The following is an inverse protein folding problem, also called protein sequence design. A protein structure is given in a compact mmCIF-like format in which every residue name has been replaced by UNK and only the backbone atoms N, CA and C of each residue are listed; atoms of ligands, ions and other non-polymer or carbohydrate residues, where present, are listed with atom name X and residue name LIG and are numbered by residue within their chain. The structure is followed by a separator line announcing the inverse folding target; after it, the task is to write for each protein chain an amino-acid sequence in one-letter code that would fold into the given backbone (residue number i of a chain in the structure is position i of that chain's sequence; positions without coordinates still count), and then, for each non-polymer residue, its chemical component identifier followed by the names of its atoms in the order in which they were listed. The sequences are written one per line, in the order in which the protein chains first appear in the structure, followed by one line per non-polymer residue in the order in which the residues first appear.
data_IF_133586230647
#
_entry.id   IF_133586230647
#
_cell.length_a   1.000
_cell.length_b   1.000
_cell.length_c   1.000
_cell.angle_alpha   90.00
_cell.angle_beta   90.00
_cell.angle_gamma   90.00
#
_symmetry.space_group_name_H-M   'P 1'
#
loop_
_entity.id
_entity.type
_entity.pdbx_description
1 polymer ?
#
# COMPACT_ATOMS: atom_id res chain seq x y z
N UNK A 1 52.77 -20.25 11.75
CA UNK A 1 52.36 -19.46 11.42
C UNK A 1 50.40 -19.99 10.85
N UNK A 2 49.63 -19.95 11.42
CA UNK A 2 48.01 -20.29 10.70
C UNK A 2 47.56 -19.50 10.27
N UNK A 3 47.27 -19.72 8.75
CA UNK A 3 46.17 -18.20 8.53
C UNK A 3 44.95 -19.06 8.51
N UNK A 4 44.43 -17.71 9.60
CA UNK A 4 43.19 -17.89 9.62
C UNK A 4 42.40 -17.00 8.36
N UNK A 5 41.36 -18.21 7.41
CA UNK A 5 40.89 -17.61 6.62
C UNK A 5 39.24 -16.85 6.86
N UNK A 6 39.55 -15.50 7.42
CA UNK A 6 37.77 -15.03 7.89
C UNK A 6 37.48 -15.09 6.29
N UNK A 7 36.49 -15.71 6.15
CA UNK A 7 35.24 -15.81 5.05
C UNK A 7 34.78 -15.02 5.70
N UNK A 8 34.56 -13.62 5.56
CA UNK A 8 33.51 -12.47 5.40
C UNK A 8 32.53 -12.78 4.41
N UNK A 9 31.43 -13.60 4.39
CA UNK A 9 30.31 -13.75 3.61
C UNK A 9 29.66 -12.88 3.61
N UNK A 10 30.10 -11.75 2.74
CA UNK A 10 29.23 -10.72 2.42
C UNK A 10 28.22 -11.31 1.18
N UNK A 11 26.96 -11.59 2.39
CA UNK A 11 25.80 -11.47 1.19
C UNK A 11 25.48 -10.63 0.58
N UNK A 12 25.42 -10.44 -1.02
CA UNK A 12 25.96 -9.76 -1.93
C UNK A 12 24.44 -9.32 -1.37
N UNK A 13 23.85 -8.12 -1.28
CA UNK A 13 22.60 -7.51 -1.37
C UNK A 13 22.24 -7.32 -2.61
N UNK A 14 20.68 -7.72 -2.93
CA UNK A 14 20.52 -7.93 -4.23
C UNK A 14 20.06 -6.35 -5.22
N UNK A 15 20.21 -6.34 -6.28
CA UNK A 15 19.71 -5.36 -7.04
C UNK A 15 19.16 -4.76 -7.95
N UNK A 16 18.09 -4.00 -7.88
CA UNK A 16 17.36 -4.04 -9.33
C UNK A 16 18.32 -3.76 -10.58
N UNK A 17 18.02 -4.32 -11.78
CA UNK A 17 18.50 -4.24 -12.92
C UNK A 17 18.83 -3.13 -13.71
N UNK A 18 17.66 -2.07 -13.27
CA UNK A 18 17.67 -0.51 -14.03
C UNK A 18 16.72 0.34 -13.32
N UNK A 19 16.28 1.38 -13.60
CA UNK A 19 15.21 2.19 -13.39
C UNK A 19 14.00 2.22 -13.66
N UNK A 20 13.82 1.52 -14.86
CA UNK A 20 11.97 0.74 -14.80
C UNK A 20 12.03 -0.22 -13.92
N UNK A 21 12.78 -1.38 -13.64
CA UNK A 21 12.33 -2.33 -12.69
C UNK A 21 12.17 -1.29 -11.29
N UNK A 22 13.31 -0.68 -10.70
CA UNK A 22 13.09 0.00 -9.68
C UNK A 22 11.18 0.74 -9.46
N UNK A 23 11.19 1.22 -10.15
CA UNK A 23 10.24 2.66 -10.66
C UNK A 23 8.74 1.39 -10.79
N UNK A 24 9.27 0.52 -11.14
CA UNK A 24 7.56 -0.58 -11.32
C UNK A 24 7.31 -1.24 -10.20
N UNK A 25 8.84 -1.67 -9.45
CA UNK A 25 8.39 -2.14 -8.32
C UNK A 25 7.89 -1.55 -6.96
N UNK A 26 8.28 -0.36 -7.05
CA UNK A 26 7.63 0.81 -6.46
C UNK A 26 6.65 0.56 -5.93
N UNK A 27 6.00 1.59 -7.78
CA UNK A 27 4.55 1.75 -8.14
C UNK A 27 3.84 0.65 -8.00
N UNK A 28 4.50 -0.68 -8.03
CA UNK A 28 4.01 -1.89 -7.89
C UNK A 28 3.30 -2.06 -6.20
N UNK A 29 4.18 -1.71 -5.28
CA UNK A 29 3.91 -1.40 -3.74
C UNK A 29 3.00 -0.34 -3.72
N UNK A 30 2.59 0.24 -4.12
CA UNK A 30 2.11 1.96 -4.28
C UNK A 30 0.72 1.47 -4.44
N UNK A 31 0.56 1.14 -5.66
CA UNK A 31 -0.71 0.33 -6.60
C UNK A 31 -1.21 -0.46 -5.69
N UNK A 32 -2.22 -0.69 -5.15
CA UNK A 32 -2.79 -1.60 -4.00
C UNK A 32 -4.12 -1.90 -3.90
N UNK A 33 -4.55 -2.30 -2.73
CA UNK A 33 -5.93 -2.29 -2.51
C UNK A 33 -6.03 -1.29 -1.62
N UNK A 34 -5.54 -0.45 -1.30
CA UNK A 34 -5.98 1.34 -1.01
C UNK A 34 -6.35 2.10 -2.36
N UNK A 35 -5.63 2.04 -3.42
CA UNK A 35 -6.22 2.90 -4.48
C UNK A 35 -7.81 2.16 -5.21
N UNK A 36 -7.36 0.97 -4.99
CA UNK A 36 -8.78 0.54 -5.72
C UNK A 36 -10.57 0.53 -4.56
N UNK A 37 -9.96 0.03 -3.60
CA UNK A 37 -11.68 0.25 -2.84
C UNK A 37 -11.20 1.26 -2.06
N UNK A 38 -10.18 2.57 -1.08
CA UNK A 38 -10.17 3.39 0.03
C UNK A 38 -10.26 4.34 -0.48
N UNK A 39 -9.25 4.96 -1.28
CA UNK A 39 -9.56 6.07 -2.27
C UNK A 39 -10.52 6.28 -3.02
N UNK A 40 -11.75 5.51 -3.86
CA UNK A 40 -13.00 5.82 -4.14
C UNK A 40 -13.50 6.16 -3.22
N UNK A 41 -13.60 5.14 -2.09
CA UNK A 41 -14.78 5.28 -0.98
C UNK A 41 -14.68 7.07 -0.55
N UNK A 42 -13.39 7.22 -0.05
CA UNK A 42 -12.78 8.21 0.77
C UNK A 42 -12.93 9.59 -0.19
N UNK A 43 -13.04 9.66 -1.62
CA UNK A 43 -13.24 10.71 -2.46
C UNK A 43 -14.42 10.82 -2.33
N UNK A 44 -15.31 9.72 -2.72
CA UNK A 44 -17.04 10.11 -2.55
C UNK A 44 -17.47 10.17 -1.02
N UNK A 45 -16.88 9.86 -0.42
CA UNK A 45 -17.53 10.52 1.08
C UNK A 45 -16.94 11.60 1.54
N UNK A 46 -15.49 12.19 1.33
CA UNK A 46 -15.15 13.44 0.88
C UNK A 46 -15.34 15.02 0.31
N UNK A 47 -15.90 14.71 -0.71
CA UNK A 47 -16.35 15.91 -1.62
C UNK A 47 -16.04 15.30 -2.94
N UNK A 48 -15.51 14.23 -3.54
CA UNK A 48 -15.33 14.09 -4.96
C UNK A 48 -14.00 14.84 -5.37
N UNK A 49 -14.45 15.61 -6.74
CA UNK A 49 -13.43 16.55 -7.22
C UNK A 49 -12.09 17.12 -5.97
N UNK A 50 -13.20 18.13 -5.14
CA UNK A 50 -12.04 18.83 -4.28
C UNK A 50 -10.94 17.95 -3.01
N UNK A 51 -11.74 16.54 -3.15
CA UNK A 51 -11.11 15.77 -2.62
C UNK A 51 -9.88 15.22 -3.52
N UNK A 52 -10.06 14.85 -4.17
CA UNK A 52 -8.96 14.54 -5.91
C UNK A 52 -8.29 15.46 -5.89
N UNK A 53 -8.16 17.20 -5.79
CA UNK A 53 -7.81 18.36 -5.94
C UNK A 53 -6.39 17.94 -4.63
N UNK A 54 -6.94 17.60 -3.72
CA UNK A 54 -6.49 17.95 -2.04
C UNK A 54 -5.43 16.79 -2.08
N UNK A 55 -5.98 15.69 -2.57
CA UNK A 55 -5.14 14.05 -2.86
C UNK A 55 -3.77 14.75 -3.45
N UNK A 56 -3.91 15.10 -4.92
CA UNK A 56 -2.60 15.16 -6.07
C UNK A 56 -1.76 16.06 -5.59
N UNK A 57 -2.13 17.53 -4.65
CA UNK A 57 -1.07 18.40 -4.10
C UNK A 57 -0.71 17.86 -3.09
N UNK A 58 -1.15 16.83 -2.21
CA UNK A 58 -0.27 16.27 -1.02
C UNK A 58 0.67 15.34 -1.54
N UNK A 59 -0.02 14.74 -2.56
CA UNK A 59 1.21 13.58 -3.35
C UNK A 59 1.95 14.30 -3.53
N UNK A 60 1.79 15.14 -4.75
CA UNK A 60 3.22 15.57 -5.30
C UNK A 60 3.84 16.65 -4.58
N UNK A 61 3.80 17.25 -3.23
CA UNK A 61 4.59 17.56 -2.61
C UNK A 61 4.79 16.45 -1.66
N UNK A 62 3.99 16.54 0.04
CA UNK A 62 4.53 15.87 0.73
C UNK A 62 5.00 14.36 0.61
N UNK A 63 4.24 13.67 0.21
CA UNK A 63 4.31 12.32 -0.46
C UNK A 63 5.62 12.42 -1.12
N UNK A 64 5.90 13.28 -2.23
CA UNK A 64 7.07 13.09 -2.83
C UNK A 64 8.27 13.45 -2.09
N UNK A 65 8.05 13.96 -0.91
CA UNK A 65 9.53 14.11 -0.15
C UNK A 65 9.98 13.30 0.78
N UNK A 66 8.51 12.93 1.18
CA UNK A 66 8.87 11.19 1.76
C UNK A 66 9.64 10.35 1.30
N UNK A 67 9.07 9.66 0.27
CA UNK A 67 9.33 8.75 -0.94
C UNK A 67 11.06 9.10 -1.24
N UNK A 68 11.20 10.33 -1.88
CA UNK A 68 12.63 10.53 -1.62
C UNK A 68 13.60 10.51 -0.52
N UNK A 69 13.23 10.96 0.42
CA UNK A 69 14.20 10.33 2.26
C UNK A 69 14.00 9.10 2.21
N UNK A 70 12.98 8.32 2.31
CA UNK A 70 13.43 7.07 2.72
C UNK A 70 14.33 6.18 1.29
N UNK A 71 13.87 6.52 0.51
CA UNK A 71 14.78 5.93 -0.94
C UNK A 71 16.36 6.32 -0.68
N UNK A 72 16.56 8.03 -0.23
CA UNK A 72 18.04 7.93 -0.53
C UNK A 72 18.54 7.63 1.06
N UNK A 73 17.83 7.17 2.16
CA UNK A 73 18.22 6.66 3.10
C UNK A 73 18.71 4.95 3.03
N UNK A 74 17.60 4.36 2.43
CA UNK A 74 18.70 3.20 1.93
C UNK A 74 19.12 2.91 1.17
N UNK A 75 19.15 3.84 -0.21
CA UNK A 75 20.28 4.07 -0.97
C UNK A 75 21.56 4.00 -0.14
N UNK A 76 22.08 5.50 0.63
CA UNK A 76 22.81 5.51 1.41
C UNK A 76 23.32 4.26 2.16
N UNK A 77 22.96 3.72 2.80
CA UNK A 77 22.77 2.80 3.85
C UNK A 77 22.94 1.15 3.36
N UNK A 78 22.95 0.96 2.52
CA UNK A 78 22.32 -0.62 1.93
C UNK A 78 21.97 -1.26 2.74
N UNK A 79 20.72 -0.89 3.50
CA UNK A 79 20.39 -1.42 4.64
C UNK A 79 18.96 -1.55 4.83
N UNK A 80 18.48 -2.66 5.34
CA UNK A 80 16.61 -2.59 5.43
C UNK A 80 16.25 -1.09 6.94
N UNK A 81 15.38 -0.93 6.96
CA UNK A 81 14.73 -0.44 8.26
C UNK A 81 15.34 0.09 9.18
N UNK A 82 15.75 -0.61 9.68
CA UNK A 82 16.86 -1.57 11.21
C UNK A 82 18.15 -0.86 11.00
N UNK A 83 18.53 -1.32 10.61
CA UNK A 83 20.44 -1.23 9.58
C UNK A 83 20.61 -0.39 9.24
N UNK A 84 19.78 0.96 8.84
CA UNK A 84 19.38 2.47 8.27
C UNK A 84 19.66 3.31 9.34
N UNK A 85 19.03 3.46 10.31
CA UNK A 85 18.81 4.01 11.25
C UNK A 85 20.17 3.71 12.56
N UNK A 86 19.97 2.56 12.22
CA UNK A 86 21.56 2.03 13.12
C UNK A 86 22.98 3.04 12.75
N UNK A 87 22.48 3.11 11.49
CA UNK A 87 24.19 3.31 10.54
C UNK A 87 24.50 4.83 11.02
N UNK A 88 22.76 5.89 11.06
CA UNK A 88 23.59 6.81 11.53
C UNK A 88 22.99 7.54 12.94
N UNK A 89 22.33 6.79 13.43
CA UNK A 89 21.91 7.04 15.01
C UNK A 89 22.90 6.15 15.87
N UNK A 90 23.92 6.50 16.91
CA UNK A 90 24.72 5.98 17.74
C UNK A 90 24.28 5.70 18.87
N UNK A 91 23.03 6.27 19.70
CA UNK A 91 21.93 5.99 20.33
C UNK A 91 21.16 4.87 20.40
N UNK A 92 20.61 4.00 21.17
CA UNK A 92 19.60 2.25 21.13
C UNK A 92 18.65 3.29 20.55
N UNK A 93 18.08 4.43 21.06
CA UNK A 93 16.27 5.40 21.12
C UNK A 93 16.32 5.43 19.52
N UNK A 94 17.67 5.47 18.27
CA UNK A 94 17.15 5.48 16.83
C UNK A 94 16.71 4.22 16.38
N UNK A 95 17.35 3.00 17.63
CA UNK A 95 16.69 1.45 16.22
C UNK A 95 15.16 1.25 16.61
N UNK A 96 14.77 2.35 17.29
CA UNK A 96 13.09 2.08 17.64
C UNK A 96 12.81 2.43 16.34
N UNK A 97 13.14 3.81 16.37
CA UNK A 97 12.50 4.18 14.54
C UNK A 97 12.57 3.43 13.34
N UNK A 98 13.43 2.46 13.26
CA UNK A 98 13.46 1.80 12.62
C UNK A 98 13.10 0.26 12.49
N UNK A 99 12.30 0.23 13.67
CA UNK A 99 11.79 -1.52 13.89
C UNK A 99 10.74 -0.91 13.78
N UNK A 100 10.29 -0.08 14.26
CA UNK A 100 8.66 0.61 14.04
C UNK A 100 8.32 0.30 12.60
N UNK A 101 8.97 1.29 11.43
CA UNK A 101 9.24 0.68 10.04
C UNK A 101 9.59 -0.12 9.45
N UNK A 102 10.39 -1.36 10.73
CA UNK A 102 10.25 -2.85 10.15
C UNK A 102 8.93 -3.84 10.38
N UNK A 103 8.35 -3.18 11.51
CA UNK A 103 7.62 -4.39 11.97
C UNK A 103 6.18 -4.08 11.38
N UNK A 104 5.86 -2.95 10.79
CA UNK A 104 4.56 -2.53 10.26
C UNK A 104 4.23 -3.65 8.90
N UNK A 105 5.18 -3.55 8.24
CA UNK A 105 4.96 -5.09 7.08
C UNK A 105 4.77 -6.03 7.16
N UNK A 106 5.47 -6.32 8.44
CA UNK A 106 5.19 -7.54 9.43
C UNK A 106 3.96 -8.16 9.85
N UNK A 107 3.36 -6.91 10.18
CA UNK A 107 1.59 -6.93 10.65
C UNK A 107 1.18 -6.94 9.34
N UNK A 108 1.26 -5.87 8.65
CA UNK A 108 0.43 -5.80 7.67
C UNK A 108 0.18 -7.13 6.88
N UNK A 109 1.30 -7.93 6.00
CA UNK A 109 1.60 -8.89 5.22
C UNK A 109 0.52 -9.54 5.36
N UNK A 110 0.31 -10.39 6.68
CA UNK A 110 -0.48 -11.54 6.92
C UNK A 110 -1.87 -10.97 6.66
N UNK A 111 -2.44 -9.78 7.41
CA UNK A 111 -4.10 -9.39 6.83
C UNK A 111 -3.92 -8.75 6.02
N UNK A 112 -3.59 -8.28 4.93
CA UNK A 112 -3.37 -7.76 4.01
C UNK A 112 -3.73 -9.36 2.53
N UNK A 113 -2.60 -10.67 3.50
CA UNK A 113 -3.37 -11.62 2.07
C UNK A 113 -4.49 -12.45 2.77
N UNK A 114 -5.15 -12.17 3.81
CA UNK A 114 -6.63 -12.98 4.28
C UNK A 114 -7.32 -12.11 2.92
N UNK A 115 -7.49 -10.77 2.89
CA UNK A 115 -7.76 -9.53 2.15
C UNK A 115 -7.76 -10.34 0.73
N UNK A 116 -6.07 -10.57 0.13
CA UNK A 116 -6.17 -10.86 -1.37
C UNK A 116 -6.70 -12.62 -1.28
N UNK A 117 -6.66 -13.04 -0.25
CA UNK A 117 -7.55 -14.11 -0.31
C UNK A 117 -9.19 -14.00 -1.00
N UNK A 118 -9.34 -13.19 -0.29
CA UNK A 118 -10.97 -12.82 -0.21
C UNK A 118 -11.09 -12.32 -2.10
N UNK A 119 -10.22 -11.72 -2.70
CA UNK A 119 -9.73 -11.47 -4.08
C UNK A 119 -9.74 -12.99 -4.91
N UNK A 120 -8.97 -13.92 -4.60
CA UNK A 120 -8.91 -15.17 -5.32
C UNK A 120 -10.32 -15.89 -5.48
N UNK A 121 -10.51 -15.96 -4.17
CA UNK A 121 -12.04 -16.40 -3.93
C UNK A 121 -13.06 -15.99 -4.89
N UNK A 122 -13.30 -14.65 -4.65
CA UNK A 122 -14.49 -13.60 -5.96
C UNK A 122 -14.06 -14.06 -7.35
N UNK A 123 -12.92 -14.03 -7.75
CA UNK A 123 -11.96 -14.44 -8.93
C UNK A 123 -12.52 -15.54 -9.31
N UNK A 124 -12.42 -16.71 -8.69
CA UNK A 124 -12.77 -18.27 -8.88
C UNK A 124 -14.21 -18.49 -9.19
N UNK A 125 -14.87 -17.66 -8.18
CA UNK A 125 -16.42 -17.55 -8.23
C UNK A 125 -17.10 -16.81 -9.65
N UNK A 126 -16.49 -15.86 -10.18
CA UNK A 126 -16.52 -15.48 -11.45
C UNK A 126 -16.35 -15.71 -12.66
N UNK A 127 -15.14 -16.91 -12.51
CA UNK A 127 -14.77 -17.35 -13.80
C UNK A 127 -15.87 -19.27 -13.85
N UNK A 128 -16.52 -19.40 -12.46
CA UNK A 128 -17.65 -20.25 -12.20
C UNK A 128 -19.04 -19.54 -13.20
N UNK A 129 -19.17 -18.65 -13.41
CA UNK A 129 -20.19 -17.95 -14.04
C UNK A 129 -21.30 -17.41 -12.75
N UNK A 130 -20.86 -17.36 -11.11
CA UNK A 130 -21.46 -17.58 -10.12
C UNK A 130 -22.14 -15.82 -9.82
N UNK A 131 -21.97 -15.12 -10.72
CA UNK A 131 -22.10 -13.33 -10.72
C UNK A 131 -23.17 -13.66 -9.97
N UNK A 132 -24.24 -13.70 -9.91
CA UNK A 132 -25.79 -13.92 -9.25
C UNK A 132 -25.47 -14.41 -7.93
N UNK A 133 -24.89 -15.13 -7.51
CA UNK A 133 -24.81 -15.96 -6.04
C UNK A 133 -23.82 -14.46 -5.46
N UNK A 134 -22.84 -14.29 -5.99
CA UNK A 134 -21.92 -13.41 -5.46
C UNK A 134 -22.50 -11.77 -4.85
N UNK A 135 -23.74 -11.71 -5.69
CA UNK A 135 -24.19 -10.54 -5.45
C UNK A 135 -25.34 -10.50 -4.21
N UNK A 136 -25.98 -11.60 -3.92
CA UNK A 136 -26.52 -11.92 -2.84
C UNK A 136 -26.35 -11.35 -1.57
N UNK A 137 -27.22 -10.58 -1.09
CA UNK A 137 -27.18 -10.11 0.51
C UNK A 137 -26.21 -11.28 1.28
N UNK A 138 -25.51 -10.90 2.12
CA UNK A 138 -25.40 -11.93 3.08
C UNK A 138 -23.92 -12.90 2.38
N UNK A 139 -24.24 -13.09 1.16
CA UNK A 139 -22.76 -14.32 0.71
C UNK A 139 -21.51 -13.88 1.18
N UNK A 140 -21.09 -12.61 1.59
CA UNK A 140 -19.58 -12.26 1.65
C UNK A 140 -19.50 -12.63 3.13
N UNK A 141 -20.38 -11.94 3.68
CA UNK A 141 -20.65 -12.29 5.40
C UNK A 141 -20.44 -13.80 5.95
N UNK A 142 -21.11 -14.90 4.82
CA UNK A 142 -21.33 -16.07 4.97
C UNK A 142 -20.12 -16.70 4.73
N UNK A 143 -19.39 -16.37 3.45
CA UNK A 143 -18.13 -16.81 3.33
C UNK A 143 -16.66 -16.05 3.94
N UNK A 144 -16.50 -15.06 5.20
CA UNK A 144 -16.02 -14.47 5.68
C UNK A 144 -16.02 -15.46 7.25
N UNK A 145 -17.20 -15.98 7.64
CA UNK A 145 -17.34 -16.76 8.62
C UNK A 145 -17.51 -18.01 8.40
N UNK A 146 -17.65 -18.63 7.52
CA UNK A 146 -16.81 -19.69 7.22
C UNK A 146 -15.66 -19.90 7.23
N UNK A 147 -14.68 -19.96 8.59
CA UNK A 147 -13.33 -20.27 8.71
C UNK A 147 -12.84 -21.15 8.15
N UNK A 148 -12.79 -22.16 7.07
CA UNK A 148 -12.33 -23.23 6.31
C UNK A 148 -12.39 -23.05 5.07
N UNK A 149 -13.23 -22.17 4.78
CA UNK A 149 -12.73 -21.44 3.48
C UNK A 149 -12.26 -20.29 3.25
N UNK A 150 -12.55 -19.38 4.03
CA UNK A 150 -11.41 -18.24 4.55
C UNK A 150 -9.95 -18.51 4.38
N UNK A 151 -9.94 -19.83 5.57
CA UNK A 151 -8.39 -19.76 5.80
C UNK A 151 -7.83 -20.39 4.80
N UNK A 152 -8.51 -21.30 3.80
CA UNK A 152 -8.01 -22.01 2.29
C UNK A 152 -7.74 -20.92 1.65
N UNK A 153 -8.22 -19.90 1.11
CA UNK A 153 -8.20 -19.03 -0.05
C UNK A 153 -6.99 -17.76 1.01
N UNK A 154 -6.67 -17.79 1.72
CA UNK A 154 -5.47 -16.70 2.62
C UNK A 154 -4.12 -17.70 2.55
N UNK A 155 -4.49 -19.23 2.80
CA UNK A 155 -3.11 -19.58 2.09
C UNK A 155 -2.80 -20.10 0.75
N UNK A 156 -3.93 -20.09 -0.47
CA UNK A 156 -3.51 -20.00 -1.59
C UNK A 156 -2.79 -18.57 -2.05
N UNK A 157 -3.58 -17.52 -1.45
CA UNK A 157 -2.70 -16.43 -1.56
C UNK A 157 -1.72 -16.49 -1.31
N UNK A 158 -1.14 -16.78 0.23
CA UNK A 158 -0.10 -16.78 0.63
C UNK A 158 1.23 -17.58 -0.15
N UNK A 159 0.46 -18.54 -0.39
CA UNK A 159 1.29 -19.24 -1.51
C UNK A 159 1.95 -18.69 -2.36
N UNK A 160 1.20 -17.81 -3.43
CA UNK A 160 1.47 -16.84 -4.77
C UNK A 160 2.75 -16.26 -4.20
N UNK A 161 2.49 -15.46 -2.39
CA UNK A 161 3.34 -14.50 -2.30
C UNK A 161 4.90 -15.20 -2.14
N UNK A 162 5.07 -15.76 -1.41
CA UNK A 162 6.18 -16.59 -1.09
C UNK A 162 6.94 -17.53 -2.49
N UNK A 163 5.97 -17.84 -3.40
CA UNK A 163 6.79 -18.56 -4.25
C UNK A 163 7.30 -16.91 -5.37
N UNK A 164 6.72 -15.80 -5.19
CA UNK A 164 7.78 -14.92 -6.17
C UNK A 164 8.98 -14.61 -4.95
N UNK A 165 8.47 -14.03 -3.97
CA UNK A 165 9.24 -13.81 -2.74
C UNK A 165 10.97 -14.47 -3.12
N UNK A 166 10.67 -15.80 -2.99
CA UNK A 166 12.06 -17.05 -3.16
C UNK A 166 12.40 -16.78 -4.57
N UNK A 167 12.13 -16.22 -5.40
CA UNK A 167 12.58 -15.83 -6.51
C UNK A 167 13.89 -14.30 -6.53
N UNK A 168 13.68 -14.15 -5.31
CA UNK A 168 14.73 -12.72 -4.84
C UNK A 168 13.83 -11.42 -5.62
N UNK A 169 15.39 -10.67 -5.67
CA UNK A 169 14.54 -9.41 -6.06
C UNK A 169 14.74 -8.48 -7.89
N UNK A 170 15.72 -9.53 -8.12
CA UNK A 170 15.44 -9.54 -10.18
C UNK A 170 14.85 -10.38 -10.66
N UNK A 171 15.09 -11.71 -10.20
CA UNK A 171 13.89 -12.69 -10.62
C UNK A 171 12.35 -13.45 -10.28
N UNK A 172 12.36 -12.41 -8.87
CA UNK A 172 11.08 -12.46 -8.37
C UNK A 172 10.68 -11.30 -8.63
N UNK A 173 10.56 -10.07 -7.49
CA UNK A 173 10.11 -9.07 -7.39
C UNK A 173 9.90 -8.23 -8.91
N UNK A 174 11.65 -7.86 -9.77
CA UNK A 174 11.19 -7.31 -10.53
C UNK A 174 10.25 -7.62 -11.82
N UNK A 175 10.86 -9.08 -12.17
CA UNK A 175 10.28 -9.94 -13.26
C UNK A 175 8.94 -9.55 -13.15
N UNK A 176 8.41 -9.80 -11.80
CA UNK A 176 6.78 -9.33 -11.86
C UNK A 176 6.40 -8.55 -12.36
N UNK A 177 7.03 -7.56 -11.30
CA UNK A 177 6.34 -5.98 -11.18
C UNK A 177 6.44 -5.63 -12.84
N UNK A 178 7.31 -6.30 -13.68
CA UNK A 178 7.61 -5.56 -15.11
C UNK A 178 6.48 -6.06 -15.90
N UNK A 179 5.77 -7.45 -15.55
CA UNK A 179 4.38 -8.02 -16.03
C UNK A 179 3.29 -7.24 -15.73
N UNK A 180 3.16 -7.30 -14.22
CA UNK A 180 1.84 -7.77 -13.81
C UNK A 180 1.50 -5.73 -13.87
N UNK A 181 2.48 -4.97 -13.69
CA UNK A 181 2.00 -3.13 -13.90
C UNK A 181 1.86 -2.92 -14.79
N UNK A 182 2.00 -3.08 -16.45
CA UNK A 182 1.50 -2.76 -17.66
C UNK A 182 0.00 -3.50 -18.27
N UNK A 183 -0.07 -4.90 -17.28
CA UNK A 183 -1.18 -5.42 -17.19
C UNK A 183 -2.38 -4.63 -16.73
N UNK A 184 -2.05 -4.39 -15.41
CA UNK A 184 -2.78 -3.76 -14.54
C UNK A 184 -3.09 -2.79 -14.92
N UNK A 185 -2.44 -1.78 -15.83
CA UNK A 185 -2.59 -0.23 -16.76
C UNK A 185 -3.81 -0.56 -17.56
N UNK A 186 -3.55 -1.52 -18.10
CA UNK A 186 -4.56 -2.00 -19.48
C UNK A 186 -6.03 -2.47 -18.52
N UNK A 187 -5.75 -3.35 -17.46
CA UNK A 187 -7.37 -3.62 -17.24
C UNK A 187 -7.83 -2.17 -16.50
N UNK A 188 -7.20 -1.70 -16.47
CA UNK A 188 -8.22 -0.50 -15.06
C UNK A 188 -8.17 0.63 -16.38
N UNK A 189 -7.73 0.75 -17.14
CA UNK A 189 -8.19 1.41 -18.43
C UNK A 189 -9.41 0.93 -19.34
N UNK A 190 -9.49 -0.52 -19.43
CA UNK A 190 -10.63 -1.14 -19.93
C UNK A 190 -11.79 -1.14 -19.02
N UNK A 191 -11.67 -1.35 -17.73
CA UNK A 191 -12.84 -1.23 -16.79
C UNK A 191 -13.51 0.26 -17.04
N UNK A 192 -12.41 1.11 -16.31
CA UNK A 192 -12.96 2.84 -16.34
C UNK A 192 -13.65 3.17 -17.89
N UNK A 193 -13.53 2.71 -19.08
CA UNK A 193 -14.08 3.18 -20.43
C UNK A 193 -15.57 2.37 -20.18
N UNK A 194 -15.53 1.11 -19.71
CA UNK A 194 -16.80 0.67 -19.59
C UNK A 194 -17.70 1.07 -18.62
N UNK A 195 -16.82 1.55 -17.50
CA UNK A 195 -17.71 1.90 -16.35
C UNK A 195 -18.34 3.60 -16.58
N UNK A 196 -17.58 4.21 -17.15
CA UNK A 196 -17.81 5.70 -17.65
C UNK A 196 -18.63 6.01 -18.79
N UNK A 197 -19.15 4.85 -19.68
CA UNK A 197 -20.07 4.65 -20.93
C UNK A 197 -21.22 4.25 -20.49
N UNK A 198 -21.42 3.93 -19.05
CA UNK A 198 -22.62 3.27 -18.47
C UNK A 198 -24.07 4.87 -18.63
N UNK A 199 -25.01 4.66 -18.94
CA UNK A 199 -26.47 5.46 -18.68
C UNK A 199 -26.11 6.13 -17.26
N UNK A 200 -26.43 7.08 -16.94
CA UNK A 200 -26.49 7.63 -15.36
C UNK A 200 -25.01 7.93 -15.43
N UNK A 201 -23.69 7.05 -15.45
CA UNK A 201 -22.45 7.53 -15.05
C UNK A 201 -22.08 9.00 -14.67
N UNK A 202 -22.53 9.31 -15.75
CA UNK A 202 -22.04 11.05 -16.55
C UNK A 202 -22.00 11.65 -15.36
N UNK A 203 -22.93 11.51 -13.87
CA UNK A 203 -23.11 12.32 -12.73
C UNK A 203 -21.74 12.13 -12.01
N UNK A 204 -21.54 10.85 -11.70
CA UNK A 204 -20.71 10.30 -10.83
C UNK A 204 -18.90 10.92 -11.76
N UNK A 205 -18.95 11.08 -12.48
CA UNK A 205 -17.50 11.57 -13.53
C UNK A 205 -17.82 12.78 -13.20
N UNK A 206 -18.49 13.95 -13.04
CA UNK A 206 -19.15 14.88 -13.15
C UNK A 206 -18.54 15.45 -11.42
N UNK A 207 -18.89 14.06 -10.23
CA UNK A 207 -18.80 14.36 -8.89
C UNK A 207 -17.67 14.23 -8.78
N UNK A 208 -16.80 13.72 -9.22
CA UNK A 208 -15.16 12.89 -9.32
C UNK A 208 -14.13 14.23 -9.76
N UNK A 209 -14.14 14.55 -10.87
CA UNK A 209 -13.78 15.14 -11.49
C UNK A 209 -13.44 17.02 -11.70
N UNK A 210 -14.88 17.11 -11.00
CA UNK A 210 -15.08 18.54 -10.93
C UNK A 210 -14.96 19.20 -9.49
N UNK A 211 -13.93 20.02 -9.21
CA UNK A 211 -13.85 20.59 -7.83
C UNK A 211 -14.87 21.36 -7.51
N UNK A 212 -15.93 20.98 -5.84
CA UNK A 212 -17.05 21.89 -5.51
C UNK A 212 -16.29 22.22 -4.10
N UNK A 213 -15.85 23.45 -4.00
CA UNK A 213 -15.70 24.08 -2.85
C UNK A 213 -16.69 24.08 -1.75
N UNK A 214 -17.84 23.95 -1.90
CA UNK A 214 -19.54 23.77 -0.99
C UNK A 214 -19.38 22.11 -0.57
N UNK A 215 -18.00 21.46 -1.00
CA UNK A 215 -18.17 19.88 -0.67
C UNK A 215 -17.04 20.19 0.28
N UNK A 216 -16.20 20.94 0.34
CA UNK A 216 -14.80 21.55 1.54
C UNK A 216 -15.21 20.97 2.98
N UNK A 217 -14.39 20.32 3.40
CA UNK A 217 -14.54 20.23 5.11
C UNK A 217 -12.77 19.89 5.41
N UNK A 218 -12.53 20.19 6.85
CA UNK A 218 -11.14 19.79 7.15
C UNK A 218 -11.35 18.16 7.36
N UNK A 219 -12.10 17.50 7.00
CA UNK A 219 -11.93 16.01 7.17
C UNK A 219 -11.57 15.69 5.67
N UNK A 220 -11.73 16.52 4.77
CA UNK A 220 -11.79 16.05 3.32
C UNK A 220 -9.56 16.08 3.28
N UNK A 221 -9.28 17.41 3.75
CA UNK A 221 -7.49 17.36 3.94
C UNK A 221 -6.98 16.32 5.13
N UNK A 222 -7.89 15.85 5.85
CA UNK A 222 -7.14 14.97 7.10
C UNK A 222 -7.10 13.13 6.10
N UNK A 223 -8.42 13.51 5.70
CA UNK A 223 -8.72 11.95 4.96
C UNK A 223 -7.52 11.61 3.79
N UNK A 224 -7.46 12.96 2.91
CA UNK A 224 -6.11 12.87 1.95
C UNK A 224 -5.79 12.90 1.93
N UNK A 225 -4.82 13.12 3.33
CA UNK A 225 -3.48 12.76 3.67
C UNK A 225 -3.07 11.19 4.36
N UNK A 226 -4.03 10.87 4.89
CA UNK A 226 -4.01 9.44 5.34
C UNK A 226 -4.11 8.75 4.43
N UNK A 227 -4.99 8.77 3.15
CA UNK A 227 -5.00 8.11 1.93
C UNK A 227 -3.78 8.19 1.17
N UNK A 228 -2.75 9.05 1.04
CA UNK A 228 -2.14 10.02 0.07
C UNK A 228 -1.02 8.49 1.28
N UNK A 229 -0.22 8.74 2.49
CA UNK A 229 0.55 8.01 3.33
C UNK A 229 0.77 6.43 3.13
N UNK A 230 -0.94 6.08 2.74
CA UNK A 230 -1.14 4.53 2.62
C UNK A 230 -0.89 3.90 1.41
N UNK A 231 -1.79 5.05 -0.03
CA UNK A 231 -1.35 4.66 -1.37
C UNK A 231 0.52 4.94 -1.27
N UNK A 232 1.11 5.81 -0.98
CA UNK A 232 2.70 5.63 -1.31
C UNK A 232 3.74 4.88 -0.30
N UNK A 233 3.11 3.82 -0.14
CA UNK A 233 3.85 2.76 1.18
C UNK A 233 5.13 3.26 1.73
N UNK A 234 4.36 4.30 2.48
CA UNK A 234 5.43 5.59 3.31
C UNK A 234 5.13 4.65 4.46
N UNK A 235 5.96 4.99 4.85
CA UNK A 235 6.67 4.46 6.60
C UNK A 235 6.24 3.62 6.34
N UNK A 236 6.62 2.32 5.73
CA UNK A 236 6.41 1.11 6.01
C UNK A 236 7.75 0.14 5.37
N UNK A 237 8.65 0.97 5.85
CA UNK A 237 9.99 0.21 5.48
C UNK A 237 10.27 -0.09 4.30
N UNK A 238 9.17 -0.22 3.47
CA UNK A 238 9.81 -0.81 1.86
C UNK A 238 10.27 0.07 0.92
N UNK A 239 10.62 1.57 1.19
CA UNK A 239 11.16 2.67 0.37
C UNK A 239 12.20 2.33 1.00
N UNK A 240 12.66 2.01 2.09
CA UNK A 240 14.53 1.75 2.86
C UNK A 240 14.41 0.74 1.81
N UNK A 241 14.12 -0.38 1.82
CA UNK A 241 14.34 -2.26 1.59
C UNK A 241 14.78 -1.47 0.01
N UNK A 242 13.65 -0.99 -0.84
CA UNK A 242 13.95 -0.87 -2.19
C UNK A 242 14.82 0.57 -2.92
N UNK A 243 14.63 1.16 -1.82
CA UNK A 243 16.03 1.98 -1.95
C UNK A 243 17.43 1.11 -1.57
N UNK A 244 17.53 0.69 -0.76
CA UNK A 244 18.84 -0.51 -0.45
C UNK A 244 19.01 -1.08 -1.84
N UNK A 245 18.60 -1.53 -2.65
CA UNK A 245 18.81 -2.16 -4.16
C UNK A 245 18.78 -0.58 -5.43
N UNK A 246 19.01 -0.07 -4.69
CA UNK A 246 19.07 0.91 -6.40
C UNK A 246 20.74 1.19 -6.36
N UNK A 247 20.88 1.08 -7.42
CA UNK A 247 22.30 1.74 -8.13
C UNK A 247 22.65 3.30 -7.94
N UNK A 248 23.64 3.35 -7.58
CA UNK A 248 24.21 4.75 -7.07
C UNK A 248 23.74 5.70 -8.25
N UNK A 249 24.01 5.38 -9.61
CA UNK A 249 23.64 5.84 -11.00
C UNK A 249 22.63 6.51 -11.27
N UNK A 250 22.00 6.06 -10.53
CA UNK A 250 19.67 6.28 -10.83
C UNK A 250 19.41 7.50 -9.86
N UNK A 251 18.82 8.29 -10.72
CA UNK A 251 17.98 9.16 -11.10
C UNK A 251 17.26 9.16 -9.61
N UNK A 252 16.96 9.25 -8.69
CA UNK A 252 16.17 9.11 -7.53
C UNK A 252 14.82 10.02 -7.52
N UNK A 253 15.70 11.15 -8.15
CA UNK A 253 14.11 12.64 -8.18
C UNK A 253 13.38 12.29 -9.42
N UNK A 254 13.88 11.55 -10.96
CA UNK A 254 13.02 11.49 -11.80
C UNK A 254 12.18 9.86 -11.14
N UNK A 255 12.69 9.04 -10.84
CA UNK A 255 12.32 7.90 -9.96
C UNK A 255 10.92 7.89 -9.23
N UNK A 256 11.28 8.63 -8.64
CA UNK A 256 10.45 9.03 -7.61
C UNK A 256 9.04 10.04 -8.19
N UNK A 257 9.40 11.14 -9.10
CA UNK A 257 8.70 11.54 -10.09
C UNK A 257 7.45 10.62 -10.87
N UNK A 258 7.99 9.38 -11.21
CA UNK A 258 7.23 8.61 -12.04
C UNK A 258 6.40 7.49 -11.15
N UNK A 259 6.80 7.34 -9.99
CA UNK A 259 6.17 6.48 -8.91
C UNK A 259 4.80 7.36 -8.52
N UNK A 260 5.12 8.21 -8.20
CA UNK A 260 3.70 9.14 -7.95
C UNK A 260 3.01 9.32 -8.83
N UNK A 261 3.71 9.67 -10.13
CA UNK A 261 2.75 9.89 -11.39
C UNK A 261 1.33 8.27 -12.02
N UNK A 262 2.22 7.38 -11.23
CA UNK A 262 2.20 6.03 -11.85
C UNK A 262 0.63 5.98 -10.53
N UNK A 263 1.13 6.03 -9.40
CA UNK A 263 0.25 5.61 -8.28
C UNK A 263 -1.09 6.95 -8.22
N UNK A 264 -0.95 8.18 -8.62
CA UNK A 264 -2.00 9.04 -8.59
C UNK A 264 -3.00 9.00 -9.73
N UNK A 265 -2.36 8.56 -10.67
CA UNK A 265 -3.21 7.82 -12.26
C UNK A 265 -3.71 6.65 -11.62
N UNK A 266 -3.22 5.34 -11.69
CA UNK A 266 -4.08 4.23 -11.32
C UNK A 266 -5.15 4.72 -9.71
N UNK A 267 -4.96 5.64 -9.23
CA UNK A 267 -6.00 6.18 -8.04
C UNK A 267 -7.38 7.23 -8.78
N UNK A 268 -6.73 7.73 -9.90
CA UNK A 268 -7.71 8.27 -10.55
C UNK A 268 -8.73 7.29 -11.66
N UNK A 269 -7.95 6.28 -12.15
CA UNK A 269 -8.23 5.27 -13.10
C UNK A 269 -9.17 4.54 -11.67
N UNK A 270 -9.46 4.07 -10.90
CA UNK A 270 -9.72 3.39 -9.47
C UNK A 270 -11.28 4.56 -9.54
N UNK A 271 -11.04 5.40 -9.00
CA UNK A 271 -11.90 6.57 -8.91
C UNK A 271 -13.39 6.57 -10.20
N UNK A 272 -12.73 6.76 -11.20
CA UNK A 272 -13.41 6.70 -12.46
C UNK A 272 -13.95 5.18 -12.74
N UNK A 273 -13.50 4.59 -12.41
CA UNK A 273 -13.49 3.09 -12.66
C UNK A 273 -15.10 2.67 -11.37
N UNK A 274 -15.36 3.41 -10.66
CA UNK A 274 -15.89 3.00 -9.27
C UNK A 274 -16.86 3.52 -8.86
N UNK A 275 -16.64 5.16 -8.65
CA UNK A 275 -18.06 6.15 -8.89
C UNK A 275 -18.61 5.99 -9.64
N UNK A 276 -18.83 6.16 -10.71
CA UNK A 276 -19.64 6.34 -12.04
C UNK A 276 -20.18 4.73 -12.02
N UNK A 277 -19.83 4.01 -12.26
CA UNK A 277 -20.48 2.82 -11.76
C UNK A 277 -21.11 2.73 -10.70
N UNK A 278 -20.67 3.42 -9.96
CA UNK A 278 -21.98 2.85 -8.58
C UNK A 278 -23.19 3.95 -8.46
N UNK A 279 -22.69 5.03 -9.01
CA UNK A 279 -23.46 6.33 -9.46
C UNK A 279 -24.65 6.08 -10.24
N UNK A 280 -24.17 5.60 -11.37
CA UNK A 280 -25.43 4.84 -12.73
C UNK A 280 -26.34 3.74 -12.11
N UNK A 281 -25.47 2.78 -11.09
CA UNK A 281 -26.73 1.69 -10.28
C UNK A 281 -27.68 2.70 -8.82
N UNK A 282 -26.70 3.54 -8.44
CA UNK A 282 -27.69 4.04 -7.40
C UNK A 282 -28.28 5.12 -7.37
N UNK A 283 -29.04 5.94 -8.69
CA UNK A 283 -29.45 6.85 -9.18
C UNK A 283 -28.28 8.15 -8.69
N UNK A 284 -27.52 8.30 -8.43
CA UNK A 284 -26.79 9.21 -8.10
C UNK A 284 -26.14 9.26 -6.34
N UNK A 285 -26.57 8.48 -5.95
CA UNK A 285 -26.07 8.82 -4.33
C UNK A 285 -24.93 8.45 -4.02
N UNK A 286 -24.07 8.91 -3.51
CA UNK A 286 -22.61 8.95 -3.18
C UNK A 286 -22.56 7.86 -1.52
N UNK A 287 -23.60 8.18 -1.12
CA UNK A 287 -23.28 7.29 0.21
C UNK A 287 -23.50 6.14 0.08
N UNK A 288 -24.39 5.55 -1.06
CA UNK A 288 -24.31 4.36 -0.99
C UNK A 288 -22.42 3.55 -1.37
N UNK A 289 -21.50 4.09 -1.81
CA UNK A 289 -19.94 3.87 -1.52
C UNK A 289 -20.07 3.06 -0.08
N UNK A 290 -19.94 2.04 0.16
CA UNK A 290 -19.66 1.45 0.96
C UNK A 290 -18.01 1.73 1.73
N UNK A 291 -17.85 1.66 2.96
CA UNK A 291 -16.69 1.64 3.22
C UNK A 291 -15.71 0.24 3.35
N UNK A 292 -14.16 0.44 2.78
CA UNK A 292 -13.44 -0.80 3.69
C UNK A 292 -13.92 -2.32 2.12
N UNK A 293 -13.61 -3.41 2.50
CA UNK A 293 -14.52 -4.41 2.00
C UNK A 293 -15.52 -4.26 1.51
N UNK A 294 -16.44 -3.89 2.10
CA UNK A 294 -17.56 -4.35 1.50
C UNK A 294 -17.73 -3.40 0.58
N UNK A 295 -17.05 -2.09 0.03
CA UNK A 295 -17.49 -1.54 -1.78
C UNK A 295 -16.65 -2.77 -2.58
N UNK A 296 -16.07 -3.18 -2.25
CA UNK A 296 -15.77 -4.87 -3.18
C UNK A 296 -16.11 -5.84 -3.09
N UNK A 297 -16.28 -6.46 -2.19
CA UNK A 297 -17.52 -7.43 -2.02
C UNK A 297 -18.99 -7.84 -1.66
N UNK A 298 -19.20 -6.41 -1.89
CA UNK A 298 -20.94 -6.58 -1.64
C UNK A 298 -21.11 -5.47 -2.52
N UNK A 299 -20.53 -4.62 -2.50
CA UNK A 299 -21.42 -2.83 -3.34
C UNK A 299 -21.25 -3.92 -5.18
N UNK A 300 -19.83 -3.69 -5.53
CA UNK A 300 -19.48 -3.83 -7.22
C UNK A 300 -20.32 -5.04 -7.47
N UNK A 301 -20.22 -6.69 -6.31
CA UNK A 301 -20.64 -7.82 -7.30
C UNK A 301 -21.93 -7.38 -7.60
N UNK A 302 -23.00 -6.10 -6.55
CA UNK A 302 -24.44 -6.53 -7.13
C UNK A 302 -24.47 -5.00 -8.26
N UNK A 303 -23.61 -4.43 -7.97
CA UNK A 303 -23.07 -3.14 -9.32
C UNK A 303 -22.87 -4.11 -10.93
N UNK A 304 -21.77 -4.68 -11.05
CA UNK A 304 -21.30 -5.99 -12.20
C UNK A 304 -22.85 -6.84 -12.50
N UNK A 305 -23.78 -7.54 -11.12
CA UNK A 305 -24.84 -7.95 -11.77
C UNK A 305 -25.90 -7.26 -12.47
N UNK A 306 -25.64 -6.47 -12.20
CA UNK A 306 -27.01 -5.16 -12.88
C UNK A 306 -26.20 -4.48 -14.79
N UNK A 307 -25.01 -5.07 -14.56
CA UNK A 307 -24.45 -4.65 -15.90
C UNK A 307 -24.58 -5.68 -16.99
N UNK A 308 -24.95 -5.59 -18.36
CA UNK A 308 -24.98 -6.65 -19.53
C UNK A 308 -23.85 -7.62 -19.25
N UNK A 309 -22.53 -6.74 -19.16
CA UNK A 309 -21.51 -7.97 -19.33
C UNK A 309 -20.73 -8.24 -17.68
N UNK A 310 -21.89 -7.89 -16.78
CA UNK A 310 -21.22 -8.36 -15.46
C UNK A 310 -19.88 -9.42 -15.28
N UNK A 311 -20.74 -10.81 -15.83
CA UNK A 311 -19.10 -11.63 -15.55
C UNK A 311 -18.38 -11.43 -15.89
N UNK A 312 -17.89 -10.64 -17.03
CA UNK A 312 -16.71 -10.55 -17.95
C UNK A 312 -15.91 -9.14 -16.76
N UNK A 313 -16.92 -8.22 -16.54
CA UNK A 313 -16.46 -7.25 -16.26
C UNK A 313 -15.89 -7.37 -14.67
N UNK A 314 -16.57 -8.25 -13.86
CA UNK A 314 -16.23 -9.20 -12.77
C UNK A 314 -14.85 -9.72 -12.83
N UNK A 315 -14.58 -10.74 -13.77
CA UNK A 315 -13.27 -11.40 -14.09
C UNK A 315 -12.12 -10.09 -14.26
N UNK A 316 -12.47 -8.96 -15.32
CA UNK A 316 -11.18 -8.37 -15.43
C UNK A 316 -11.01 -7.35 -14.49
N UNK A 317 -12.11 -7.01 -13.46
CA UNK A 317 -11.85 -6.06 -12.44
C UNK A 317 -10.91 -7.08 -11.16
N UNK A 318 -11.58 -8.53 -11.05
CA UNK A 318 -11.14 -9.04 -9.98
C UNK A 318 -9.29 -9.95 -10.37
N UNK A 319 -9.50 -9.44 -11.52
CA UNK A 319 -7.90 -9.79 -12.24
C UNK A 319 -6.95 -8.58 -11.59
N UNK A 320 -7.53 -7.89 -11.62
CA UNK A 320 -6.74 -6.11 -11.95
C UNK A 320 -6.50 -6.19 -10.24
N UNK A 321 -7.61 -6.52 -9.34
CA UNK A 321 -7.53 -6.44 -8.21
C UNK A 321 -6.38 -7.00 -7.14
N UNK A 322 -6.50 -8.35 -8.15
CA UNK A 322 -5.62 -9.18 -7.52
C UNK A 322 -3.96 -8.91 -7.99
N UNK A 323 -3.76 -8.63 -9.21
CA UNK A 323 -2.46 -8.13 -9.50
C UNK A 323 -2.23 -6.97 -8.76
N UNK A 324 -2.90 -6.19 -8.45
CA UNK A 324 -2.38 -5.36 -7.05
C UNK A 324 -2.38 -5.54 -5.95
N UNK A 325 -2.85 -6.63 -5.51
CA UNK A 325 -2.61 -6.89 -4.01
C UNK A 325 -1.59 -8.23 -4.09
N UNK A 326 -0.84 -8.81 -5.09
CA UNK A 326 0.28 -9.13 -5.05
C UNK A 326 1.35 -8.65 -5.24
N UNK A 327 1.02 -7.25 -6.20
CA UNK A 327 2.45 -6.89 -5.87
C UNK A 327 2.68 -5.42 -4.46
N UNK A 328 1.94 -5.24 -4.30
CA UNK A 328 2.20 -4.53 -2.56
C UNK A 328 2.46 -5.81 -1.56
N UNK A 329 1.80 -7.09 -1.47
CA UNK A 329 1.89 -8.01 -0.61
C UNK A 329 3.43 -8.66 -0.79
N UNK A 330 3.81 -9.03 -1.89
CA UNK A 330 5.38 -9.14 -1.84
C UNK A 330 5.93 -8.08 -1.85
N UNK A 331 6.19 -6.62 -2.14
CA UNK A 331 6.82 -5.60 -1.54
C UNK A 331 6.82 -5.54 -0.15
N UNK A 332 5.74 -5.66 1.05
CA UNK A 332 5.54 -5.69 2.01
C UNK A 332 6.76 -6.71 2.98
N UNK A 333 5.96 -8.33 2.18
CA UNK A 333 6.92 -9.86 2.44
C UNK A 333 8.90 -9.33 2.53
N UNK A 334 9.18 -8.76 1.30
CA UNK A 334 10.49 -8.03 1.09
C UNK A 334 11.08 -7.49 1.74
N UNK A 335 10.13 -6.47 2.46
CA UNK A 335 10.78 -5.84 3.41
C UNK A 335 11.08 -6.21 4.80
N UNK A 336 9.88 -7.50 5.45
CA UNK A 336 10.36 -8.32 6.25
C UNK A 336 11.37 -8.93 6.18
N UNK A 337 11.46 -9.91 5.21
CA UNK A 337 12.32 -10.85 4.84
C UNK A 337 13.62 -10.60 4.63
N UNK A 338 14.13 -8.84 4.49
CA UNK A 338 14.88 -8.04 4.07
C UNK A 338 15.51 -7.70 5.44
N UNK A 339 15.02 -7.22 6.23
CA UNK A 339 14.91 -7.07 7.77
C UNK A 339 15.38 -7.84 8.54
N UNK A 340 14.75 -9.48 8.39
CA UNK A 340 15.35 -10.59 8.82
C UNK A 340 16.62 -11.14 9.02
N UNK A 341 16.99 -10.93 7.48
CA UNK A 341 17.91 -11.06 6.80
C UNK A 341 19.45 -10.25 7.59
N UNK A 342 19.27 -8.88 7.58
CA UNK A 342 19.90 -7.92 8.27
C UNK A 342 20.47 -8.08 9.27
N UNK A 343 19.13 -8.28 10.24
CA UNK A 343 19.32 -8.31 11.64
C UNK A 343 19.94 -9.56 12.49
N UNK A 344 19.38 -10.82 11.70
CA UNK A 344 19.64 -12.24 12.06
C UNK A 344 20.79 -12.69 11.68
N UNK A 345 21.30 -11.82 10.61
CA UNK A 345 22.20 -12.76 9.82
C UNK A 345 22.03 -13.81 8.89
N UNK A 346 20.36 -13.91 8.62
CA UNK A 346 20.37 -15.29 7.98
C UNK A 346 20.47 -15.14 6.80
N UNK A 347 20.69 -16.40 5.93
CA UNK A 347 20.28 -16.54 4.04
C UNK A 347 18.75 -16.27 4.12
N UNK A 348 18.51 -16.27 3.24
CA UNK A 348 16.61 -15.83 2.10
C UNK A 348 16.43 -16.65 2.60
N UNK A 349 16.04 -17.88 2.36
CA UNK A 349 15.55 -19.57 2.64
C UNK A 349 15.07 -19.53 4.29
N UNK A 350 15.98 -19.02 4.92
CA UNK A 350 15.30 -19.34 6.70
C UNK A 350 14.82 -17.82 6.61
N UNK A 351 15.00 -16.83 6.44
CA UNK A 351 14.11 -15.42 7.03
C UNK A 351 12.74 -15.75 6.08
N UNK A 352 12.96 -16.19 4.93
CA UNK A 352 11.38 -16.52 3.96
C UNK A 352 10.83 -17.59 4.97
N UNK A 353 11.42 -18.49 6.02
CA UNK A 353 10.60 -19.65 7.04
C UNK A 353 9.89 -19.17 8.00
N UNK A 354 11.14 -18.18 8.67
CA UNK A 354 10.78 -17.62 9.39
C UNK A 354 8.97 -16.90 9.56
N UNK A 355 9.38 -15.99 7.98
CA UNK A 355 8.16 -15.16 7.65
C UNK A 355 7.11 -16.10 7.40
N UNK A 356 7.39 -17.24 6.92
CA UNK A 356 6.09 -17.90 7.06
C UNK A 356 4.84 -18.42 7.96
N UNK A 357 6.21 -18.47 9.00
CA UNK A 357 5.35 -18.82 10.42
C UNK A 357 4.64 -17.81 10.92
N UNK A 358 5.06 -16.69 11.01
CA UNK A 358 4.40 -15.18 11.25
C UNK A 358 3.24 -14.92 10.43
N UNK A 359 3.54 -15.23 9.41
CA UNK A 359 2.32 -15.39 8.30
C UNK A 359 1.03 -16.09 8.98
N UNK A 360 1.69 -17.48 8.78
CA UNK A 360 0.50 -18.39 9.49
C UNK A 360 -0.12 -17.88 10.67
N UNK A 361 0.46 -17.59 11.53
CA UNK A 361 -0.06 -17.80 12.90
C UNK A 361 -0.84 -16.47 12.94
N UNK A 362 0.15 -14.94 12.07
CA UNK A 362 -1.38 -14.34 12.44
C UNK A 362 -2.40 -13.80 10.92
N UNK A 363 -1.96 -14.70 10.42
CA UNK A 363 -2.55 -14.35 9.08
C UNK A 363 -4.36 -15.65 9.44
N UNK A 364 -3.84 -16.59 9.91
CA UNK A 364 -4.97 -17.14 10.21
C UNK A 364 -5.92 -16.71 11.42
N UNK A 365 -5.27 -15.89 12.49
CA UNK A 365 -5.75 -15.05 13.47
C UNK A 365 -6.94 -13.71 12.52
N UNK A 366 -6.35 -13.80 11.23
CA UNK A 366 -7.07 -12.51 10.77
C UNK A 366 -8.17 -13.30 9.88
N UNK A 367 -8.11 -14.31 9.22
CA UNK A 367 -8.65 -15.05 8.77
C UNK A 367 -9.79 -16.10 9.47
N UNK A 368 -10.06 -16.56 10.57
CA UNK A 368 -10.22 -16.78 10.92
C UNK A 368 -11.24 -15.88 12.56
N UNK A 369 -10.99 -14.33 12.41
CA UNK A 369 -11.78 -13.42 12.91
C UNK A 369 -12.98 -13.06 13.03
N UNK A 370 -13.39 -13.49 11.76
CA UNK A 370 -14.67 -13.56 11.73
C UNK A 370 -15.84 -14.90 11.54
N UNK A 371 -15.14 -15.70 12.00
CA UNK A 371 -16.02 -17.40 11.98
C UNK A 371 -15.06 -17.23 13.56
N UNK A 372 -14.33 -18.50 13.43
CA UNK A 372 -14.10 -19.48 14.95
C UNK A 372 -13.16 -18.66 16.26
N UNK A 373 -12.71 -17.60 15.21
CA UNK A 373 -11.93 -16.70 16.67
C UNK A 373 -13.22 -15.11 16.84
N UNK A 374 -14.25 -15.17 16.15
CA UNK A 374 -14.98 -14.09 16.54
C UNK A 374 -15.15 -13.50 17.87
N UNK A 375 -15.29 -14.61 18.47
CA UNK A 375 -15.41 -14.28 19.74
C UNK A 375 -14.21 -13.38 20.90
N UNK A 376 -13.30 -13.12 20.34
CA UNK A 376 -11.75 -12.94 20.61
C UNK A 376 -11.86 -11.19 19.92
N UNK A 377 -12.22 -10.12 20.88
CA UNK A 377 -12.43 -8.80 20.58
C UNK A 377 -11.47 -8.15 21.23
N UNK A 378 -10.49 -7.51 20.23
CA UNK A 378 -9.28 -6.65 21.19
C UNK A 378 -9.75 -4.78 20.79
N UNK A 379 -10.08 -4.42 22.01
CA UNK A 379 -10.92 -2.78 22.01
C UNK A 379 -11.72 -3.00 20.74
N UNK A 380 -12.86 -3.93 21.10
CA UNK A 380 -13.91 -4.46 20.42
C UNK A 380 -13.46 -4.73 18.78
N UNK A 381 -12.80 -4.64 18.29
CA UNK A 381 -12.35 -4.72 17.32
C UNK A 381 -12.04 -6.75 16.99
N UNK A 382 -12.16 -7.03 15.45
CA UNK A 382 -11.64 -8.50 15.32
C UNK A 382 -9.96 -8.03 15.16
N UNK A 383 -8.93 -9.44 14.95
CA UNK A 383 -7.78 -9.54 14.52
C UNK A 383 -7.80 -8.61 13.74
N UNK A 384 -8.52 -8.72 12.16
CA UNK A 384 -7.91 -7.64 11.02
C UNK A 384 -8.24 -6.58 11.02
N UNK A 385 -9.10 -6.22 11.85
CA UNK A 385 -9.42 -4.61 12.14
C UNK A 385 -8.56 -4.43 13.34
N UNK A 386 -7.92 -4.90 14.04
CA UNK A 386 -7.03 -4.29 14.93
C UNK A 386 -5.42 -4.30 14.69
N UNK A 387 -5.17 -5.19 13.66
CA UNK A 387 -3.77 -5.10 12.95
C UNK A 387 -3.97 -3.76 11.87
N UNK A 388 -4.66 -3.81 11.10
CA UNK A 388 -5.50 -2.51 10.06
C UNK A 388 -4.83 -0.94 11.24
N UNK A 389 -5.67 -0.91 11.89
CA UNK A 389 -5.96 0.15 12.74
C UNK A 389 -4.48 0.24 13.44
N UNK A 390 -3.98 -0.33 14.19
CA UNK A 390 -2.74 -0.55 14.89
C UNK A 390 -1.25 -0.09 13.97
N UNK A 391 -1.11 -1.12 12.91
CA UNK A 391 -0.54 -0.70 11.90
C UNK A 391 -0.45 1.12 11.16
N UNK A 392 -1.56 1.36 10.85
CA UNK A 392 -2.16 2.58 9.72
C UNK A 392 -2.51 3.73 10.82
N UNK A 393 -3.12 3.27 12.14
CA UNK A 393 -3.87 4.74 12.74
C UNK A 393 -2.50 5.11 13.46
N UNK A 394 -1.81 4.14 14.42
CA UNK A 394 -0.64 4.61 15.37
C UNK A 394 0.88 3.85 14.68
N UNK A 395 0.77 3.23 14.39
CA UNK A 395 2.76 2.91 14.19
C UNK A 395 2.86 3.41 12.58
N UNK A 396 2.62 3.81 11.80
CA UNK A 396 3.19 4.73 10.42
C UNK A 396 3.24 6.37 10.93
N UNK A 397 2.02 6.68 11.66
CA UNK A 397 3.02 8.34 11.96
C UNK A 397 3.91 8.49 12.53
N UNK A 398 3.92 7.15 13.65
CA UNK A 398 5.29 7.41 14.22
C UNK A 398 6.52 6.98 13.86
N UNK A 399 6.01 6.08 12.65
CA UNK A 399 7.68 5.51 11.84
C UNK A 399 7.99 6.77 11.14
N UNK A 400 6.93 7.31 10.59
CA UNK A 400 6.97 8.74 9.36
C UNK A 400 7.59 9.90 10.45
N UNK A 401 7.69 9.95 11.50
CA UNK A 401 7.87 11.20 12.25
C UNK A 401 8.99 10.75 12.64
N UNK A 402 9.50 9.71 13.21
CA UNK A 402 10.78 8.90 13.49
C UNK A 402 11.58 9.32 12.32
N UNK A 403 11.96 8.74 11.01
CA UNK A 403 12.21 9.35 9.50
C UNK A 403 12.46 10.81 9.71
N UNK A 404 11.37 11.35 9.92
CA UNK A 404 11.48 12.65 9.53
C UNK A 404 12.83 13.54 10.94
N UNK A 405 12.83 13.08 12.01
CA UNK A 405 13.42 13.16 13.06
C UNK A 405 14.85 12.92 12.42
N UNK A 406 15.06 11.37 12.13
CA UNK A 406 16.29 11.17 11.49
C UNK A 406 17.00 11.90 10.64
N UNK A 407 16.39 12.39 9.58
CA UNK A 407 16.79 13.39 8.16
C UNK A 407 17.09 14.41 8.65
N UNK A 408 15.93 15.29 9.74
CA UNK A 408 16.28 16.70 10.57
C UNK A 408 17.21 16.64 10.85
N UNK A 409 17.54 15.71 12.28
CA UNK A 409 18.36 16.11 13.60
C UNK A 409 19.60 15.15 13.44
N UNK A 410 19.69 14.33 12.44
CA UNK A 410 20.81 13.30 12.61
C UNK A 410 21.56 13.17 11.13
N UNK A 411 21.17 13.28 10.33
CA UNK A 411 21.24 12.94 8.81
C UNK A 411 21.86 14.57 8.13
N UNK A 412 20.73 15.28 8.18
CA UNK A 412 20.70 16.20 7.58
C UNK A 412 19.99 16.48 6.64
N UNK A 413 19.34 17.56 6.08
CA UNK A 413 18.81 17.94 4.93
C UNK A 413 19.83 17.79 4.12
N UNK A 414 20.94 18.45 4.22
CA UNK A 414 21.84 18.35 3.36
C UNK A 414 23.05 17.30 2.61
N UNK A 415 22.44 16.24 3.94
CA UNK A 415 22.94 14.48 3.66
C UNK A 415 22.19 14.01 2.27
N UNK A 416 20.80 14.47 2.63
CA UNK A 416 20.08 13.42 1.89
C UNK A 416 20.02 14.22 0.24
N UNK A 417 20.63 15.31 0.61
CA UNK A 417 20.22 16.00 -1.33
C UNK A 417 21.96 15.97 -1.73
N UNK A 418 22.96 15.83 -1.24
CA UNK A 418 24.11 15.34 -1.35
C UNK A 418 23.88 13.74 -1.94
N UNK A 419 22.91 13.05 -1.25
CA UNK A 419 23.15 11.43 -1.71
C UNK A 419 22.57 11.51 -2.84
N UNK A 420 21.60 12.39 -3.23
CA UNK A 420 20.43 12.59 -4.49
C UNK A 420 21.26 13.06 -5.38
N UNK A 421 21.83 14.42 -5.33
CA UNK A 421 22.67 14.77 -6.08
C UNK A 421 23.67 13.85 -7.22
N UNK A 422 23.88 12.78 -6.04
CA UNK A 422 25.05 12.19 -6.64
C UNK A 422 24.93 11.77 -8.15
N UNK A 423 23.76 11.30 -8.74
CA UNK A 423 23.20 10.71 -9.92
C UNK A 423 22.94 11.64 -10.50
N UNK A 424 22.17 13.13 -9.81
CA UNK A 424 21.66 14.16 -11.42
C UNK A 424 21.88 15.13 -10.83
N UNK A 425 21.56 16.51 -11.32
CA UNK A 425 21.37 17.78 -10.78
C UNK A 425 19.72 17.77 -10.36
N UNK A 426 19.82 17.86 -8.69
CA UNK A 426 18.27 18.21 -7.89
C UNK A 426 17.62 19.20 -8.44
N UNK A 427 16.86 19.21 -9.33
CA UNK A 427 15.80 20.27 -9.70
C UNK A 427 14.80 21.09 -8.48
N UNK A 428 14.10 19.99 -7.88
CA UNK A 428 13.12 20.38 -6.92
C UNK A 428 13.75 20.63 -5.27
N UNK A 429 15.07 20.66 -5.36
CA UNK A 429 15.97 20.88 -3.72
C UNK A 429 15.03 21.88 -3.05
N UNK A 430 14.89 23.22 -3.71
CA UNK A 430 14.07 24.39 -2.39
C UNK A 430 12.66 23.99 -2.29
N UNK A 431 11.88 23.31 -3.07
CA UNK A 431 10.62 22.27 -2.48
C UNK A 431 10.90 21.23 -1.46
N UNK A 432 11.56 20.57 -1.69
CA UNK A 432 12.16 19.48 -1.19
C UNK A 432 12.47 19.98 0.48
N UNK A 433 13.69 21.23 0.60
CA UNK A 433 13.89 21.58 1.98
C UNK A 433 12.78 22.16 2.78
N UNK A 434 12.37 23.12 2.15
CA UNK A 434 11.00 23.59 2.94
C UNK A 434 10.13 22.71 2.86
N UNK A 435 9.11 21.68 2.26
CA UNK A 435 8.64 20.49 3.18
C UNK A 435 8.86 19.82 3.73
N UNK A 436 10.11 19.24 4.01
CA UNK A 436 10.18 18.30 4.76
C UNK A 436 11.26 19.07 6.18
N UNK A 437 11.08 20.49 6.09
CA UNK A 437 11.37 20.98 7.43
C UNK A 437 10.54 21.54 8.15
N UNK A 438 9.53 21.77 7.10
CA UNK A 438 7.95 22.30 7.72
C UNK A 438 7.10 22.06 7.79
N UNK A 439 6.70 21.88 6.34
CA UNK A 439 5.28 20.71 6.14
C UNK A 439 5.13 19.34 6.57
N UNK A 440 6.24 18.81 6.52
CA UNK A 440 6.24 17.30 6.67
C UNK A 440 5.61 17.08 8.56
N UNK A 441 6.83 17.78 8.98
CA UNK A 441 6.20 17.46 10.83
C UNK A 441 5.07 18.44 11.45
N UNK A 442 4.36 18.76 10.78
CA UNK A 442 3.14 19.45 10.90
C UNK A 442 1.78 18.67 10.65
N UNK A 443 2.10 17.85 8.96
CA UNK A 443 0.99 16.79 8.67
C UNK A 443 1.13 15.93 9.57
N UNK A 444 2.18 15.21 10.25
CA UNK A 444 2.80 13.58 10.73
C UNK A 444 1.46 13.83 12.21
N UNK A 445 2.06 15.20 12.77
CA UNK A 445 1.23 15.59 13.91
C UNK A 445 -0.14 15.86 13.70
N UNK A 446 -0.89 16.24 12.89
CA UNK A 446 -1.90 16.27 12.14
C UNK A 446 -2.33 14.87 11.91
N UNK A 447 -1.90 13.93 11.12
CA UNK A 447 -2.36 12.73 11.03
C UNK A 447 -2.63 12.10 12.70
N UNK A 448 -1.07 12.09 13.02
CA UNK A 448 -1.11 11.28 14.78
C UNK A 448 -1.91 11.83 15.78
N UNK A 449 -2.96 13.37 15.97
CA UNK A 449 -3.91 13.58 17.09
C UNK A 449 -5.00 13.03 16.10
N UNK A 450 -5.63 13.30 14.81
CA UNK A 450 -6.69 12.75 14.18
C UNK A 450 -7.08 11.29 14.33
N UNK A 451 -5.77 10.69 13.95
CA UNK A 451 -5.88 9.20 14.86
C UNK A 451 -6.52 8.88 15.77
N UNK A 452 -5.80 9.43 17.01
CA UNK A 452 -6.07 9.31 18.43
C UNK A 452 -7.51 10.17 18.56
N UNK A 453 -7.80 10.80 18.05
CA UNK A 453 -9.22 11.57 18.23
C UNK A 453 -10.27 10.53 17.84
N UNK A 454 -9.95 9.59 16.46
CA UNK A 454 -10.95 9.10 15.75
C UNK A 454 -10.84 7.67 16.87
N UNK A 455 -9.82 7.06 17.59
CA UNK A 455 -10.35 6.20 18.55
C UNK A 455 -10.76 6.88 19.49
N UNK A 456 -10.55 7.85 20.53
CA UNK A 456 -11.44 8.31 21.63
C UNK A 456 -12.93 8.44 21.18
N UNK A 457 -13.05 8.55 19.94
CA UNK A 457 -14.74 8.48 18.70
C UNK A 457 -15.22 10.37 18.83
N UNK A 458 -13.79 11.01 19.31
CA UNK A 458 -14.28 12.54 18.69
C UNK A 458 -14.59 12.62 17.94
N UNK A 459 -13.88 12.28 16.40
CA UNK A 459 -14.09 12.11 15.03
C UNK A 459 -14.22 10.91 14.28
N UNK A 460 -15.57 10.65 13.46
CA UNK A 460 -15.66 9.09 12.89
C UNK A 460 -14.94 9.53 11.06
N UNK A 461 -13.46 8.63 11.32
CA UNK A 461 -13.13 8.47 9.58
C UNK A 461 -13.63 7.73 8.78
#
# INVERSE_FOLDING_TARGET
MKNEKNSTHSHHRGSFSGRIGYVLAVAGSAVGLGNIWRFPYLAAKYGGGIFLLIYILLTASFGYVLIMSETALGRMTRKSPVGAFAHFGKKKAFKVGGWLNAVIPMLIVPYYSTIGGWVVKYLVEYFKGNVQKVSEDGYFGSFIADSWQAELWFMVFAIFVFAIILGGVQNGIERMSRIMMPVLVILAVVVTIYSVTRPGALEGVKYFLIPNVKNFSWMTVVAAMGQMFYSLSIAMGILYTYGSYVPKDMDIERSTTQVVIFDTGIAMLAGLMIIPAVFAFSGGNPETLQAGPSLMFITLPKVFASMGLGTVTGIVFFVLVLLAALTSAVSLMETSVSTIMDELHWGRKGSCALMAVVMIVLGTASSMGYGLLDFIRIFGMNFLDFFDFTTNSVMMPLAALATCILVLKVVGIDGITKEIEQSSPFRRKKLYKVFLKYFAPACLIIILLSSIASVLGIISM
#
